data_IF_851099115710
#
_entry.id   IF_851099115710
#
_cell.length_a   1.000
_cell.length_b   1.000
_cell.length_c   1.000
_cell.angle_alpha   90.00
_cell.angle_beta   90.00
_cell.angle_gamma   90.00
#
_symmetry.space_group_name_H-M   'P 1'
#
loop_
_entity.id
_entity.type
_entity.pdbx_description
1 polymer ?
#
# COMPACT_ATOMS: atom_id res chain seq x y z
N UNK A 1 15.40 6.59 -3.23
CA UNK A 1 14.67 8.42 -2.73
C UNK A 1 12.79 7.76 -3.19
N UNK A 2 12.10 7.97 -1.90
CA UNK A 2 10.58 8.21 -2.72
C UNK A 2 10.11 9.11 -3.99
N UNK A 3 9.74 8.40 -5.09
CA UNK A 3 9.58 9.51 -5.69
C UNK A 3 8.87 10.40 -6.00
N UNK A 4 7.25 10.47 -5.04
CA UNK A 4 6.20 10.46 -5.54
C UNK A 4 5.45 10.43 -3.87
N UNK A 5 4.54 11.81 -3.56
CA UNK A 5 4.24 11.64 -2.53
C UNK A 5 2.31 11.44 -2.46
N UNK A 6 1.93 10.04 -1.51
CA UNK A 6 0.57 9.79 -1.69
C UNK A 6 -0.42 10.98 -1.64
N UNK A 7 -1.41 10.55 -2.29
CA UNK A 7 -2.24 11.24 -2.19
C UNK A 7 -3.11 11.46 -0.52
N UNK A 8 -3.77 12.68 -0.06
CA UNK A 8 -4.05 12.51 1.11
C UNK A 8 -5.85 12.82 1.20
N UNK A 9 -6.50 11.48 1.93
CA UNK A 9 -8.15 11.49 1.60
C UNK A 9 -8.33 12.83 2.56
N UNK A 10 -9.24 13.63 1.94
CA UNK A 10 -9.79 14.61 2.62
C UNK A 10 -11.12 14.36 3.37
N UNK A 11 -10.92 14.84 4.17
CA UNK A 11 -12.71 14.53 5.57
C UNK A 11 -13.76 15.50 4.10
N UNK A 12 -14.73 14.86 4.10
CA UNK A 12 -15.80 14.79 3.13
C UNK A 12 -16.56 14.95 4.46
N UNK A 13 -16.40 16.17 5.49
CA UNK A 13 -18.14 16.27 5.90
C UNK A 13 -19.19 16.20 5.36
N UNK A 14 -19.55 15.01 5.73
CA UNK A 14 -20.85 14.09 5.34
C UNK A 14 -20.95 14.28 3.66
N UNK A 15 -21.85 13.78 3.41
CA UNK A 15 -22.48 13.39 2.19
C UNK A 15 -23.08 14.49 1.14
N UNK A 16 -22.85 15.89 1.68
CA UNK A 16 -23.13 17.07 0.94
C UNK A 16 -22.00 17.34 0.19
N UNK A 17 -20.97 17.08 -0.09
CA UNK A 17 -20.02 17.49 -1.08
C UNK A 17 -20.02 16.28 -2.13
N UNK A 18 -21.00 15.44 -2.09
CA UNK A 18 -21.21 14.41 -3.37
C UNK A 18 -22.66 14.90 -4.01
N UNK A 19 -21.84 15.21 -5.09
CA UNK A 19 -23.30 15.73 -6.20
C UNK A 19 -24.16 14.28 -6.20
N UNK A 20 -25.39 14.72 -6.85
CA UNK A 20 -26.08 13.68 -6.94
C UNK A 20 -26.07 13.15 -8.24
N UNK A 21 -25.33 13.80 -9.08
CA UNK A 21 -24.36 13.33 -10.69
C UNK A 21 -23.39 12.09 -9.95
N UNK A 22 -22.87 12.19 -8.70
CA UNK A 22 -21.42 11.47 -8.62
C UNK A 22 -22.47 10.05 -8.37
N UNK A 23 -23.35 10.39 -7.73
CA UNK A 23 -23.82 8.81 -7.37
C UNK A 23 -24.45 8.14 -8.77
N UNK A 24 -24.93 9.14 -9.84
CA UNK A 24 -25.81 8.23 -10.94
C UNK A 24 -24.65 7.82 -11.77
N UNK A 25 -23.23 8.19 -11.95
CA UNK A 25 -22.30 7.71 -12.08
C UNK A 25 -21.56 6.94 -11.74
N UNK A 26 -21.63 6.21 -10.04
CA UNK A 26 -21.18 5.29 -9.53
C UNK A 26 -20.13 6.09 -8.72
N UNK A 27 -19.75 5.47 -7.53
CA UNK A 27 -18.82 5.89 -6.28
C UNK A 27 -18.04 4.56 -5.98
N UNK A 28 -16.89 4.44 -5.86
CA UNK A 28 -15.82 3.47 -5.68
C UNK A 28 -15.77 3.70 -4.31
N UNK A 29 -15.89 2.71 -3.27
CA UNK A 29 -15.94 2.50 -1.65
C UNK A 29 -14.99 1.72 -1.55
N UNK A 30 -13.89 1.97 -0.75
CA UNK A 30 -13.19 1.01 0.35
C UNK A 30 -13.06 0.98 1.18
N UNK A 31 -13.05 -0.17 2.37
CA UNK A 31 -12.98 0.15 3.46
C UNK A 31 -11.33 1.17 4.18
N UNK A 32 -11.64 1.77 5.01
CA UNK A 32 -10.52 2.14 5.60
C UNK A 32 -9.38 1.23 6.58
N UNK A 33 -8.54 0.63 6.04
CA UNK A 33 -7.65 0.10 6.87
C UNK A 33 -7.19 1.00 8.00
N UNK A 34 -6.94 0.55 9.46
CA UNK A 34 -6.36 0.79 10.46
C UNK A 34 -4.81 0.75 10.23
N UNK A 35 -3.93 0.67 9.13
CA UNK A 35 -2.39 0.08 9.09
C UNK A 35 -1.22 1.13 9.71
N UNK A 36 -0.58 1.13 8.80
CA UNK A 36 0.40 1.79 8.50
C UNK A 36 0.62 2.01 6.89
N UNK A 37 0.24 3.36 6.41
CA UNK A 37 0.66 3.61 4.69
C UNK A 37 2.10 3.22 4.71
N UNK A 38 1.98 2.57 3.29
CA UNK A 38 3.13 2.07 2.65
C UNK A 38 2.85 2.06 0.99
N UNK A 39 4.13 2.78 0.56
CA UNK A 39 4.12 3.34 -1.04
C UNK A 39 5.31 2.09 -0.80
N UNK A 40 5.37 1.12 -1.76
CA UNK A 40 6.04 0.65 -2.41
C UNK A 40 6.84 0.80 -4.28
N UNK A 41 7.70 0.69 -4.55
CA UNK A 41 8.10 1.29 -5.89
C UNK A 41 9.53 0.60 -6.27
N UNK A 42 10.33 0.68 -7.45
CA UNK A 42 11.57 0.45 -7.65
C UNK A 42 12.44 1.66 -7.67
N UNK A 43 13.45 0.98 -6.61
CA UNK A 43 14.28 2.63 -6.93
C UNK A 43 15.23 3.09 -7.93
N UNK A 44 15.24 4.26 -8.20
CA UNK A 44 15.75 4.69 -9.34
C UNK A 44 17.49 4.73 -9.40
N UNK A 45 17.89 4.85 -8.37
CA UNK A 45 19.75 4.59 -8.21
C UNK A 45 20.15 3.30 -8.09
N UNK A 46 19.46 2.48 -7.17
CA UNK A 46 19.88 0.65 -6.87
C UNK A 46 19.37 -0.16 -7.55
N UNK A 47 18.09 0.30 -8.10
CA UNK A 47 16.98 -1.14 -9.06
C UNK A 47 16.40 -1.68 -7.48
N UNK A 48 16.85 -1.68 -6.43
CA UNK A 48 15.74 -2.35 -5.69
C UNK A 48 14.52 -2.20 -5.18
N UNK A 49 13.71 -3.36 -5.08
CA UNK A 49 11.95 -2.48 -4.24
C UNK A 49 12.34 -2.35 -3.35
N UNK A 50 11.72 -0.98 -3.17
CA UNK A 50 11.88 -0.44 -1.51
C UNK A 50 10.75 0.12 -1.21
N UNK A 51 10.10 0.38 -0.02
CA UNK A 51 9.17 0.61 0.57
C UNK A 51 9.30 1.75 1.55
N UNK A 52 8.21 2.85 1.25
CA UNK A 52 8.30 4.35 2.36
C UNK A 52 7.39 4.40 2.57
N UNK A 53 7.49 5.28 4.17
CA UNK A 53 5.90 5.96 4.90
C UNK A 53 5.69 7.08 3.92
N UNK A 54 4.24 7.31 4.41
CA UNK A 54 4.01 8.82 3.80
C UNK A 54 5.12 10.02 3.89
N UNK A 55 5.29 10.17 5.01
CA UNK A 55 6.79 11.18 4.97
C UNK A 55 8.09 10.36 4.22
N UNK A 56 8.27 9.69 3.18
CA UNK A 56 8.89 8.90 3.09
C UNK A 56 10.42 8.01 3.69
N UNK A 57 10.13 7.89 5.35
CA UNK A 57 10.61 6.97 5.50
C UNK A 57 10.41 6.06 5.40
N UNK A 58 11.63 5.03 4.98
CA UNK A 58 12.13 3.77 4.73
C UNK A 58 11.35 2.57 5.47
N UNK A 59 10.62 1.63 5.30
CA UNK A 59 10.20 0.65 6.08
C UNK A 59 11.62 -0.78 5.83
N UNK A 60 12.02 -1.16 6.96
CA UNK A 60 13.10 -2.01 6.36
C UNK A 60 12.59 -3.49 7.11
N UNK A 61 11.90 -3.54 8.02
CA UNK A 61 11.40 -5.11 8.22
C UNK A 61 10.52 -6.11 7.71
N UNK A 62 10.49 -5.74 6.36
CA UNK A 62 8.96 -6.44 5.38
C UNK A 62 9.88 -6.94 3.92
N UNK A 63 11.12 -7.43 3.84
CA UNK A 63 11.50 -7.88 3.03
C UNK A 63 11.06 -9.46 2.11
N UNK A 64 10.00 -10.13 3.29
CA UNK A 64 8.97 -10.92 2.15
C UNK A 64 8.37 -10.10 1.30
N UNK A 65 7.64 -8.90 1.70
CA UNK A 65 6.79 -8.71 0.67
C UNK A 65 7.79 -8.04 -0.16
N UNK A 66 8.38 -7.64 -0.25
CA UNK A 66 9.51 -6.86 -1.39
C UNK A 66 9.72 -7.84 -2.56
N UNK A 67 10.32 -8.85 -1.94
CA UNK A 67 10.54 -10.50 -2.65
C UNK A 67 9.90 -11.06 -3.51
N UNK A 68 8.40 -10.53 -2.73
CA UNK A 68 7.67 -11.27 -3.28
C UNK A 68 6.91 -10.48 -4.75
N UNK A 69 7.24 -9.21 -4.31
CA UNK A 69 6.74 -8.08 -5.32
C UNK A 69 7.73 -7.67 -7.04
N UNK A 70 8.58 -8.42 -6.35
CA UNK A 70 10.14 -8.34 -7.32
C UNK A 70 9.62 -8.73 -8.68
N UNK A 71 8.86 -9.92 -9.20
CA UNK A 71 8.63 -10.12 -10.77
C UNK A 71 7.34 -9.03 -11.03
N UNK A 72 6.52 -8.57 -10.31
CA UNK A 72 5.85 -7.40 -10.90
C UNK A 72 6.70 -6.00 -10.86
N UNK A 73 7.76 -5.66 -10.69
CA UNK A 73 8.53 -4.33 -10.69
C UNK A 73 9.64 -4.53 -11.49
N UNK A 74 10.12 -5.93 -12.26
CA UNK A 74 10.78 -5.94 -13.10
C UNK A 74 9.99 -6.08 -14.57
N UNK A 75 8.38 -6.18 -14.66
CA UNK A 75 7.30 -6.02 -15.44
C UNK A 75 7.43 -4.73 -15.90
N UNK A 76 6.81 -3.69 -14.37
CA UNK A 76 6.52 -2.54 -14.42
C UNK A 76 7.53 -1.36 -13.31
N UNK A 77 8.74 -1.35 -14.24
CA UNK A 77 9.67 -0.51 -12.58
C UNK A 77 9.09 1.08 -12.93
N UNK A 78 8.17 1.54 -13.20
CA UNK A 78 7.66 3.23 -12.70
C UNK A 78 6.83 2.85 -11.98
N UNK A 79 5.81 1.86 -11.77
CA UNK A 79 4.83 2.10 -11.47
C UNK A 79 5.19 2.37 -9.41
N UNK A 80 4.68 2.95 -9.35
CA UNK A 80 4.22 3.18 -7.20
C UNK A 80 2.99 2.33 -6.76
N UNK A 81 3.31 1.44 -6.10
CA UNK A 81 2.05 1.15 -5.30
C UNK A 81 1.67 1.43 -4.01
N UNK A 82 0.52 1.62 -3.64
CA UNK A 82 -0.32 2.53 -2.93
C UNK A 82 -0.72 1.93 -2.15
N UNK A 83 -0.69 1.60 -0.72
CA UNK A 83 -1.65 0.32 0.17
C UNK A 83 -1.19 0.67 1.82
N UNK A 84 -1.46 -0.37 2.38
CA UNK A 84 -1.33 -0.16 3.67
C UNK A 84 -0.88 -1.74 4.60
N UNK A 85 0.58 -1.48 5.12
CA UNK A 85 0.92 -2.70 6.15
C UNK A 85 -0.29 -2.83 7.47
N UNK A 86 -1.00 -4.21 6.99
CA UNK A 86 -2.42 -4.17 8.02
C UNK A 86 -2.41 -5.49 7.82
N UNK A 87 -2.86 -6.37 9.43
CA UNK A 87 -3.42 -7.53 9.61
C UNK A 87 -4.57 -7.18 9.82
N UNK A 88 -5.46 -8.12 9.16
CA UNK A 88 -7.02 -8.40 9.65
C UNK A 88 -6.86 -8.69 11.16
N UNK A 89 -6.46 -9.97 11.28
CA UNK A 89 -6.56 -10.57 12.26
C UNK A 89 -5.55 -9.74 13.65
N UNK A 90 -5.03 -8.90 13.37
CA UNK A 90 -4.65 -7.62 14.14
C UNK A 90 -4.95 -6.43 14.61
N UNK A 91 -6.27 -6.64 13.76
CA UNK A 91 -7.03 -4.93 14.51
C UNK A 91 -6.82 -4.48 15.55
N UNK A 92 -7.47 -4.99 16.09
CA UNK A 92 -7.41 -4.65 17.46
C UNK A 92 -5.88 -3.73 18.15
N UNK A 93 -4.27 -4.51 17.45
CA UNK A 93 -3.04 -4.72 17.81
C UNK A 93 -2.57 -3.62 17.15
N UNK A 94 -3.01 -2.57 16.13
CA UNK A 94 -2.22 -2.05 15.40
C UNK A 94 -0.79 -1.40 15.58
N UNK A 95 -0.81 -1.30 16.94
CA UNK A 95 0.78 -0.99 17.71
C UNK A 95 1.86 -2.10 17.42
N UNK A 96 1.36 -3.25 17.48
CA UNK A 96 2.10 -4.56 17.02
C UNK A 96 2.67 -4.34 15.62
N UNK A 97 2.00 -3.76 14.34
CA UNK A 97 2.75 -3.77 13.34
C UNK A 97 3.36 -2.94 13.31
N UNK A 98 3.12 -1.64 13.66
CA UNK A 98 3.63 -0.32 13.66
C UNK A 98 5.08 -0.62 14.46
N UNK A 99 5.45 -1.40 15.29
CA UNK A 99 6.75 -1.86 16.32
C UNK A 99 7.43 -2.73 15.45
N UNK A 100 6.55 -3.79 14.49
CA UNK A 100 7.74 -4.63 13.86
C UNK A 100 8.27 -3.61 12.38
N UNK A 101 7.39 -2.98 11.76
CA UNK A 101 8.00 -2.27 10.45
C UNK A 101 9.07 -1.22 10.16
N UNK A 102 8.53 -1.27 11.72
CA UNK A 102 9.80 0.55 12.46
C UNK A 102 11.44 -0.18 12.96
N UNK A 103 11.77 -1.21 12.88
CA UNK A 103 13.05 -1.83 13.17
C UNK A 103 13.57 -1.54 12.16
N UNK A 104 14.88 -0.96 12.85
CA UNK A 104 15.73 -0.56 11.60
C UNK A 104 17.01 -1.65 11.64
N UNK A 105 16.91 -2.55 12.40
CA UNK A 105 18.31 -3.67 12.38
C UNK A 105 17.22 -4.89 13.37
N UNK A 106 16.37 -5.40 12.78
CA UNK A 106 15.76 -6.13 13.49
C UNK A 106 16.42 -7.61 13.13
N UNK A 107 16.35 -8.41 14.20
CA UNK A 107 16.79 -9.53 14.57
C UNK A 107 16.10 -10.33 13.66
N UNK A 108 16.65 -11.87 13.76
CA UNK A 108 16.15 -13.16 12.95
C UNK A 108 14.29 -13.20 13.44
N UNK A 109 14.16 -13.52 14.74
CA UNK A 109 12.75 -13.29 15.37
C UNK A 109 11.69 -12.25 14.66
N UNK A 110 12.22 -10.93 14.70
CA UNK A 110 11.42 -9.93 14.24
C UNK A 110 11.43 -9.87 12.86
N UNK A 111 12.52 -10.62 12.01
CA UNK A 111 11.76 -10.93 10.55
C UNK A 111 10.89 -11.86 10.37
N UNK A 112 10.98 -13.32 11.22
CA UNK A 112 10.09 -14.10 11.02
C UNK A 112 8.63 -13.55 11.71
N UNK A 113 8.37 -12.79 12.54
CA UNK A 113 7.53 -12.24 12.68
C UNK A 113 6.68 -11.29 12.08
N UNK A 114 7.64 -10.74 11.60
CA UNK A 114 7.23 -10.07 10.37
C UNK A 114 6.56 -10.29 9.28
N UNK A 115 7.48 -11.65 8.85
CA UNK A 115 6.82 -12.54 7.54
C UNK A 115 5.38 -13.09 7.88
N UNK A 116 5.00 -13.94 9.72
CA UNK A 116 4.09 -14.52 10.00
C UNK A 116 2.94 -13.35 10.05
N UNK A 117 3.12 -11.82 10.17
CA UNK A 117 2.47 -11.02 11.01
C UNK A 117 1.45 -9.80 10.09
N UNK A 118 2.79 -9.34 8.84
CA UNK A 118 2.69 -8.01 8.79
C UNK A 118 2.00 -8.46 7.12
N UNK A 119 0.51 -7.96 6.27
CA UNK A 119 0.64 -8.27 4.89
C UNK A 119 0.83 -6.56 4.12
N UNK A 120 0.95 -6.82 3.18
CA UNK A 120 0.76 -5.41 2.30
C UNK A 120 -1.08 -5.23 1.34
N UNK A 121 -1.16 -4.52 1.62
CA UNK A 121 -2.98 -4.36 1.03
C UNK A 121 -3.28 -3.05 0.00
N UNK A 122 -2.38 -3.65 -1.10
CA UNK A 122 -2.86 -2.30 -2.19
C UNK A 122 -3.86 -2.14 -2.53
N UNK A 123 -4.62 -0.80 -2.58
CA UNK A 123 -5.46 -0.09 -2.60
C UNK A 123 -5.86 1.04 -4.05
N UNK A 124 -4.17 1.19 -3.86
CA UNK A 124 -4.15 2.21 -5.53
C UNK A 124 -2.98 2.26 -6.04
N UNK A 125 -2.58 2.89 -6.91
CA UNK A 125 -1.49 2.90 -8.00
C UNK A 125 -1.45 4.66 -8.30
N UNK A 126 -0.09 4.75 -8.19
CA UNK A 126 0.45 6.42 -8.85
C UNK A 126 0.93 6.02 -9.80
N UNK A 127 -0.21 6.78 -10.56
CA UNK A 127 -0.13 6.43 -12.48
C UNK A 127 0.07 7.75 -12.21
N UNK A 128 0.07 8.60 -13.16
CA UNK A 128 -0.41 10.13 -13.86
C UNK A 128 -0.69 9.55 -14.94
N UNK A 129 -1.88 10.43 -15.09
CA UNK A 129 -2.88 11.15 -16.05
C UNK A 129 -3.87 9.84 -16.35
N UNK A 130 -3.52 8.62 -15.20
CA UNK A 130 -4.83 7.81 -15.12
C UNK A 130 -5.87 7.99 -14.50
N UNK A 131 -7.31 8.06 -14.24
CA UNK A 131 -8.59 8.28 -13.79
C UNK A 131 -8.29 6.65 -12.43
N UNK A 132 -9.06 7.11 -11.63
CA UNK A 132 -8.57 6.04 -10.11
C UNK A 132 -9.68 4.51 -10.96
N UNK A 133 -10.21 4.68 -11.66
CA UNK A 133 -11.34 3.49 -11.94
C UNK A 133 -10.49 2.36 -13.32
N UNK A 134 -9.55 3.45 -13.78
CA UNK A 134 -8.46 2.55 -14.59
C UNK A 134 -7.13 2.24 -13.63
N UNK A 135 -6.99 2.39 -12.69
CA UNK A 135 -5.48 2.38 -11.71
C UNK A 135 -6.36 1.14 -10.72
N UNK A 136 -7.75 1.17 -10.60
CA UNK A 136 -8.14 0.49 -9.95
C UNK A 136 -8.08 -1.39 -10.37
N UNK A 137 -8.31 -1.24 -11.80
CA UNK A 137 -8.79 -2.47 -12.44
C UNK A 137 -7.61 -2.51 -12.80
N UNK A 138 -6.14 -1.89 -12.91
CA UNK A 138 -4.59 -2.14 -12.73
C UNK A 138 -4.08 -2.96 -11.97
N UNK A 139 -4.88 -2.85 -10.23
CA UNK A 139 -4.46 -3.22 -9.27
C UNK A 139 -4.96 -4.43 -9.16
N UNK A 140 -6.82 -4.50 -9.39
CA UNK A 140 -7.37 -5.58 -9.31
C UNK A 140 -6.76 -6.68 -10.15
N UNK A 141 -6.67 -6.83 -11.44
CA UNK A 141 -5.79 -7.33 -12.25
C UNK A 141 -4.24 -8.17 -11.88
N UNK A 142 -3.66 -7.07 -11.64
CA UNK A 142 -2.34 -7.71 -11.00
C UNK A 142 -2.09 -8.93 -9.64
N UNK A 143 -3.11 -7.93 -8.02
CA UNK A 143 -3.14 -8.56 -7.50
C UNK A 143 -4.13 -9.51 -6.80
N UNK A 144 -5.26 -9.65 -7.57
CA UNK A 144 -6.14 -10.06 -6.97
C UNK A 144 -6.92 -10.27 -6.04
N UNK A 145 -8.41 -11.14 -5.52
CA UNK A 145 -8.51 -10.86 -4.11
C UNK A 145 -7.70 -11.91 -3.31
N UNK A 146 -6.97 -12.82 -3.68
CA UNK A 146 -6.48 -14.14 -3.09
C UNK A 146 -4.69 -14.08 -3.02
N UNK A 147 -3.91 -13.13 -3.11
CA UNK A 147 -2.48 -12.95 -2.87
C UNK A 147 -2.58 -11.66 -1.79
N UNK A 148 -3.23 -10.91 -1.73
CA UNK A 148 -3.02 -9.79 -1.03
C UNK A 148 -4.16 -9.21 -0.87
N UNK A 149 -4.87 -8.35 0.49
CA UNK A 149 -6.12 -8.14 0.35
C UNK A 149 -6.11 -6.51 -0.41
N UNK A 150 -7.45 -7.09 -1.54
CA UNK A 150 -7.24 -6.50 -2.90
C UNK A 150 -8.78 -5.58 -2.30
N UNK A 151 -9.11 -4.14 -2.41
CA UNK A 151 -10.06 -3.85 -2.05
C UNK A 151 -10.82 -2.94 -3.29
#
# INVERSE_FOLDING_TARGET
MMRKKPMLAHNVGAFERILYEDWQNGLYIQPKLDGVRCLIQKDVDDYFVKAYSRTGKEWKNIDHILKELNPFFEKYPNVILDGELYNHNLKKDFEKIISLVRKTKPTDDDRFESYEKVQFHCYDTIMEHMPFKERNHFVKKHFGWDNFLLL
#
